data_IF_645390658017
#
_entry.id   IF_645390658017
#
_cell.length_a   1.000
_cell.length_b   1.000
_cell.length_c   1.000
_cell.angle_alpha   90.00
_cell.angle_beta   90.00
_cell.angle_gamma   90.00
#
_symmetry.space_group_name_H-M   'P 1'
#
loop_
_entity.id
_entity.type
_entity.pdbx_description
1 polymer ?
#
# COMPACT_ATOMS: atom_id res chain seq x y z
N UNK A 1 -8.99 -16.38 25.21
CA UNK A 1 -8.59 -15.02 25.49
C UNK A 1 -7.72 -14.63 24.22
N UNK A 2 -8.53 -13.39 23.53
CA UNK A 2 -7.46 -12.80 22.38
C UNK A 2 -6.49 -11.82 22.73
N UNK A 3 -5.39 -11.51 22.21
CA UNK A 3 -4.32 -10.96 22.84
C UNK A 3 -5.64 -9.62 23.14
N UNK A 4 -4.79 -8.64 24.15
CA UNK A 4 -5.15 -7.66 24.52
C UNK A 4 -4.54 -6.22 23.67
N UNK A 5 -5.25 -5.38 22.85
CA UNK A 5 -4.78 -4.58 21.89
C UNK A 5 -4.01 -3.26 22.98
N UNK A 6 -2.54 -3.41 22.68
CA UNK A 6 -1.84 -2.58 23.42
C UNK A 6 -2.03 -1.01 23.03
N UNK A 7 -1.87 0.17 23.90
CA UNK A 7 -1.91 1.20 22.98
C UNK A 7 -0.68 1.57 22.41
N UNK A 8 -0.58 1.84 20.86
CA UNK A 8 0.56 1.62 20.26
C UNK A 8 0.53 1.18 18.60
N UNK A 9 -0.46 0.12 18.27
CA UNK A 9 -0.15 -0.08 17.21
C UNK A 9 0.37 0.70 15.94
N UNK A 10 0.58 2.06 16.18
CA UNK A 10 1.22 3.04 15.30
C UNK A 10 2.32 2.93 15.37
N UNK A 11 3.22 2.93 16.88
CA UNK A 11 4.28 3.13 17.38
C UNK A 11 5.02 1.84 17.13
N UNK A 12 4.62 0.24 16.97
CA UNK A 12 5.17 -0.78 16.23
C UNK A 12 5.06 -0.82 14.96
N UNK A 13 4.07 -0.14 14.01
CA UNK A 13 4.30 0.17 12.65
C UNK A 13 5.56 0.87 12.52
N UNK A 14 5.75 2.19 13.10
CA UNK A 14 7.07 2.60 13.28
C UNK A 14 8.32 2.31 12.89
N UNK A 15 8.08 0.99 14.56
CA UNK A 15 9.65 0.42 14.67
C UNK A 15 9.22 -0.69 13.53
N UNK A 16 8.89 -0.80 12.70
CA UNK A 16 9.17 -1.84 11.69
C UNK A 16 10.38 -1.53 10.76
N UNK A 17 11.12 -2.86 9.97
CA UNK A 17 11.64 -2.41 9.10
C UNK A 17 10.71 -2.20 7.70
N UNK A 18 11.34 -1.22 7.01
CA UNK A 18 10.60 -0.66 5.55
C UNK A 18 9.69 -2.26 4.85
N UNK A 19 10.74 -3.03 4.57
CA UNK A 19 10.21 -4.40 3.91
C UNK A 19 8.71 -4.67 4.73
N UNK A 20 9.22 -5.10 6.21
CA UNK A 20 7.69 -5.64 6.80
C UNK A 20 6.73 -4.63 6.91
N UNK A 21 7.25 -3.73 6.78
CA UNK A 21 5.93 -2.30 6.96
C UNK A 21 5.50 -2.14 5.36
N UNK A 22 6.03 -2.33 4.13
CA UNK A 22 4.85 -1.88 3.04
C UNK A 22 4.36 -3.80 2.71
N UNK A 23 5.06 -4.47 3.13
CA UNK A 23 4.37 -5.90 2.91
C UNK A 23 2.95 -6.13 3.80
N UNK A 24 2.98 -5.43 4.82
CA UNK A 24 1.55 -5.37 5.51
C UNK A 24 0.92 -4.36 4.81
N UNK A 25 1.34 -3.12 4.75
CA UNK A 25 0.55 -1.92 3.67
C UNK A 25 -0.35 -3.15 2.94
N UNK A 26 0.59 -3.54 1.66
CA UNK A 26 0.23 -4.59 1.01
C UNK A 26 -1.11 -5.51 0.86
N UNK A 27 -0.51 -5.94 1.90
CA UNK A 27 -1.51 -7.38 2.65
C UNK A 27 -2.77 -6.79 3.37
N UNK A 28 -2.78 -5.45 3.41
CA UNK A 28 -4.07 -4.57 4.38
C UNK A 28 -5.04 -4.22 2.78
N UNK A 29 -4.14 -3.85 1.66
CA UNK A 29 -4.96 -2.92 0.39
C UNK A 29 -5.32 -3.95 -0.69
N UNK A 30 -4.49 -5.28 -0.90
CA UNK A 30 -4.38 -5.75 -1.77
C UNK A 30 -4.57 -7.26 -1.90
N UNK A 31 -4.72 -7.65 -0.53
CA UNK A 31 -3.78 -9.83 -0.47
C UNK A 31 -5.48 -10.40 -1.27
N UNK A 32 -6.46 -9.90 -1.50
CA UNK A 32 -6.82 -10.61 -2.33
C UNK A 32 -7.27 -10.18 -3.66
N UNK A 33 -6.79 -9.63 -4.44
CA UNK A 33 -6.95 -8.87 -5.42
C UNK A 33 -5.55 -9.30 -6.58
N UNK A 34 -4.93 -10.87 -6.33
CA UNK A 34 -4.10 -11.67 -6.71
C UNK A 34 -2.48 -10.97 -6.98
N UNK A 35 -1.57 -11.97 -7.34
CA UNK A 35 -0.33 -11.23 -7.13
C UNK A 35 0.00 -10.02 -8.19
N UNK A 36 -0.89 -9.84 -9.08
CA UNK A 36 -0.50 -8.94 -10.33
C UNK A 36 -1.50 -7.59 -9.55
N UNK A 37 -2.10 -7.44 -8.78
CA UNK A 37 -3.11 -6.35 -7.24
C UNK A 37 -2.02 -5.93 -6.44
N UNK A 38 -1.38 -6.89 -5.71
CA UNK A 38 -0.18 -6.50 -4.73
C UNK A 38 0.83 -5.90 -5.07
N UNK A 39 1.41 -6.22 -5.91
CA UNK A 39 2.68 -5.85 -6.89
C UNK A 39 2.08 -4.07 -6.80
N UNK A 40 1.20 -4.20 -7.77
CA UNK A 40 0.33 -2.90 -8.13
C UNK A 40 0.50 -1.99 -7.33
N UNK A 41 -0.27 -2.29 -6.13
CA UNK A 41 -0.14 -1.52 -4.81
C UNK A 41 1.27 -1.06 -4.39
N UNK A 42 2.12 -2.29 -4.07
CA UNK A 42 3.18 -1.75 -3.98
C UNK A 42 3.90 -0.79 -4.78
N UNK A 43 3.61 -0.87 -5.77
CA UNK A 43 4.42 0.61 -7.25
C UNK A 43 3.98 1.58 -6.81
N UNK A 44 2.22 1.95 -6.41
CA UNK A 44 1.56 2.94 -6.35
C UNK A 44 2.44 3.55 -5.05
N UNK A 45 2.73 2.94 -3.91
CA UNK A 45 3.71 3.23 -2.36
C UNK A 45 4.90 3.54 -2.78
N UNK A 46 5.54 3.12 -3.98
CA UNK A 46 6.69 3.43 -4.25
C UNK A 46 6.82 4.58 -5.27
N UNK A 47 6.18 4.69 -5.73
CA UNK A 47 5.77 6.47 -6.68
C UNK A 47 5.53 7.53 -6.02
N UNK A 48 4.75 7.49 -5.03
CA UNK A 48 4.71 7.88 -3.63
C UNK A 48 5.68 8.80 -3.10
N UNK A 49 6.72 7.92 -2.52
CA UNK A 49 7.68 7.63 -2.14
C UNK A 49 8.69 9.07 -2.92
N UNK A 50 9.13 8.45 -4.32
CA UNK A 50 9.57 9.22 -5.66
C UNK A 50 8.87 10.47 -5.98
N UNK A 51 7.88 10.52 -5.81
CA UNK A 51 7.26 11.83 -6.62
C UNK A 51 7.21 12.91 -5.46
N UNK A 52 7.24 12.88 -4.09
CA UNK A 52 7.15 13.70 -3.11
C UNK A 52 5.61 14.13 -2.85
N UNK A 53 5.48 14.73 -2.15
CA UNK A 53 4.27 15.31 -1.19
C UNK A 53 3.57 14.49 -0.45
N UNK A 54 3.33 13.29 -0.49
CA UNK A 54 2.94 12.16 0.00
C UNK A 54 3.36 11.78 0.97
N UNK A 55 4.57 12.47 1.60
CA UNK A 55 5.29 12.17 2.92
C UNK A 55 6.58 11.58 2.71
N UNK A 56 7.33 11.88 3.92
CA UNK A 56 8.81 11.48 3.27
C UNK A 56 9.36 9.91 3.98
N UNK A 57 9.66 9.36 2.90
CA UNK A 57 10.18 8.44 2.66
C UNK A 57 9.24 7.25 3.00
N UNK A 58 9.34 5.99 2.98
CA UNK A 58 8.24 4.91 2.75
C UNK A 58 7.55 4.84 4.17
N UNK A 59 7.55 4.91 5.49
CA UNK A 59 7.11 5.48 6.67
C UNK A 59 6.15 6.58 6.33
N UNK A 60 6.96 7.80 6.19
CA UNK A 60 6.18 9.36 6.23
C UNK A 60 5.04 8.88 5.03
N UNK A 61 4.99 7.87 3.59
CA UNK A 61 3.88 7.97 3.15
C UNK A 61 2.64 6.86 3.37
N UNK A 62 3.13 5.31 4.00
CA UNK A 62 2.50 4.43 4.71
C UNK A 62 1.64 5.03 6.04
N UNK A 63 2.36 6.09 7.02
CA UNK A 63 1.88 6.14 8.35
C UNK A 63 1.46 7.50 8.51
N UNK A 64 1.35 8.02 6.73
CA UNK A 64 0.56 9.67 7.10
C UNK A 64 -0.97 8.99 7.17
N UNK A 65 -1.57 10.10 8.06
CA UNK A 65 -3.05 9.85 7.95
C UNK A 65 -3.71 9.49 6.98
N UNK A 66 -5.10 8.70 6.74
CA UNK A 66 -5.46 8.61 6.18
C UNK A 66 -5.30 8.23 4.39
N UNK A 67 -3.55 8.05 4.05
CA UNK A 67 -3.43 7.40 3.10
C UNK A 67 -3.87 5.62 2.56
N UNK A 68 -3.63 4.84 3.74
CA UNK A 68 -4.27 3.83 3.37
C UNK A 68 -4.99 3.49 4.44
N UNK A 69 -6.29 2.91 4.03
CA UNK A 69 -7.52 2.55 4.94
C UNK A 69 -7.16 1.44 6.21
N UNK A 70 -6.31 0.67 5.68
CA UNK A 70 -6.05 -0.12 6.64
C UNK A 70 -5.39 -0.02 8.03
N UNK A 71 -5.06 0.84 8.27
CA UNK A 71 -4.16 1.93 9.16
C UNK A 71 -4.79 2.80 9.82
N UNK A 72 -6.37 2.87 9.43
CA UNK A 72 -7.52 3.86 10.27
C UNK A 72 -7.96 2.66 11.24
N UNK A 73 -8.07 3.40 12.55
CA UNK A 73 -8.12 2.74 13.99
C UNK A 73 -9.63 2.08 13.62
N UNK A 74 -10.72 2.08 12.74
CA UNK A 74 -11.93 1.80 12.55
C UNK A 74 -11.64 0.41 11.95
N UNK A 75 -10.70 0.04 11.09
CA UNK A 75 -10.83 -0.85 9.93
C UNK A 75 -10.11 -2.02 11.04
N UNK A 76 -11.17 -3.35 10.22
CA UNK A 76 -10.53 -5.00 11.08
C UNK A 76 -9.34 -5.13 10.70
N UNK A 77 -8.96 -4.63 9.81
CA UNK A 77 -7.92 -5.23 9.41
C UNK A 77 -6.67 -4.18 10.16
N UNK A 78 -7.05 -3.39 10.65
CA UNK A 78 -5.86 -2.55 11.70
C UNK A 78 -5.20 -2.95 13.28
N UNK A 79 -5.95 -4.18 13.35
CA UNK A 79 -5.87 -4.81 14.69
C UNK A 79 -4.81 -6.11 14.08
N UNK A 80 -5.32 -6.99 12.98
CA UNK A 80 -4.36 -7.67 12.13
C UNK A 80 -2.81 -7.42 11.85
N UNK A 81 -3.06 -6.02 11.07
CA UNK A 81 -1.62 -5.29 10.67
C UNK A 81 -0.68 -5.14 11.74
N UNK A 82 -1.36 -4.37 13.12
CA UNK A 82 -0.62 -4.19 13.98
C UNK A 82 0.05 -5.30 15.62
N UNK A 83 -0.49 -6.70 14.94
CA UNK A 83 0.39 -7.87 15.89
C UNK A 83 1.61 -7.43 15.64
N UNK A 84 2.40 -8.42 16.31
CA UNK A 84 3.56 -8.85 16.25
C UNK A 84 3.88 -9.90 15.22
N UNK A 85 2.87 -10.82 15.44
CA UNK A 85 3.02 -11.90 14.45
C UNK A 85 1.76 -11.84 13.45
N UNK A 86 1.77 -11.87 12.12
CA UNK A 86 0.91 -12.04 10.91
C UNK A 86 0.64 -12.81 10.39
N UNK A 87 0.36 -14.16 10.82
CA UNK A 87 0.03 -15.74 10.47
C UNK A 87 -1.04 -15.16 9.13
N UNK A 88 -0.97 -15.38 8.09
CA UNK A 88 -1.76 -15.49 6.65
C UNK A 88 -0.92 -15.84 5.93
N UNK A 89 -1.24 -16.49 4.95
CA UNK A 89 -0.82 -17.06 3.47
C UNK A 89 -0.40 -16.28 2.34
N UNK A 90 -0.75 -15.34 2.32
CA UNK A 90 -1.13 -14.29 1.44
C UNK A 90 -0.14 -13.03 2.29
N UNK A 91 0.41 -13.11 3.31
CA UNK A 91 1.44 -12.64 3.87
C UNK A 91 2.95 -12.75 3.45
N UNK A 92 2.98 -14.06 3.05
CA UNK A 92 4.43 -14.72 2.87
C UNK A 92 4.36 -13.91 1.30
N UNK A 93 3.43 -13.74 0.24
CA UNK A 93 3.36 -13.39 -1.01
C UNK A 93 3.30 -12.18 -0.57
N UNK A 94 3.26 -11.20 -0.02
CA UNK A 94 3.40 -9.68 0.58
C UNK A 94 4.80 -9.37 0.72
N UNK A 95 5.61 -10.04 1.29
CA UNK A 95 7.09 -9.98 2.00
C UNK A 95 7.39 -10.23 0.64
N UNK A 96 7.42 -11.08 -0.21
CA UNK A 96 8.34 -11.40 -1.41
C UNK A 96 8.12 -9.93 -2.01
N UNK A 97 7.29 -10.07 -2.47
CA UNK A 97 6.64 -8.70 -3.35
C UNK A 97 7.50 -7.39 -2.61
N UNK A 98 7.33 -7.21 -1.31
CA UNK A 98 7.86 -5.80 -0.70
C UNK A 98 8.94 -5.57 -1.14
N UNK A 99 9.90 -7.01 -1.01
CA UNK A 99 11.44 -7.13 -0.66
C UNK A 99 11.81 -7.16 -2.36
N UNK A 100 11.23 -7.78 -2.97
CA UNK A 100 11.66 -7.71 -4.44
C UNK A 100 11.29 -6.19 -4.92
N UNK A 101 10.80 -5.28 -4.59
CA UNK A 101 10.45 -3.73 -4.98
C UNK A 101 11.33 -2.91 -4.07
N UNK A 102 11.74 -3.55 -3.40
CA UNK A 102 12.48 -2.50 -2.57
C UNK A 102 14.09 -2.83 -2.81
N UNK A 103 14.74 -3.94 -3.14
CA UNK A 103 15.72 -4.34 -4.31
C UNK A 103 16.20 -3.92 -5.77
N UNK A 104 14.89 -3.55 -6.14
CA UNK A 104 14.77 -3.34 -7.59
C UNK A 104 15.65 -1.64 -7.84
N UNK A 105 16.37 -0.91 -8.61
CA UNK A 105 16.53 0.95 -8.55
C UNK A 105 15.25 1.15 -9.18
N UNK A 106 15.23 2.53 -8.95
CA UNK A 106 14.52 3.35 -9.61
C UNK A 106 13.73 2.95 -11.01
N UNK A 107 14.78 2.62 -12.05
CA UNK A 107 15.12 2.51 -13.28
C UNK A 107 13.89 1.12 -13.80
N UNK A 108 14.15 0.11 -13.10
CA UNK A 108 13.65 -1.10 -13.18
C UNK A 108 12.60 -0.87 -12.54
N UNK A 109 11.94 -0.35 -11.54
CA UNK A 109 10.68 -0.53 -10.95
C UNK A 109 9.77 0.41 -11.84
N UNK A 110 10.24 1.17 -12.47
CA UNK A 110 9.83 2.16 -13.31
C UNK A 110 9.37 1.59 -14.51
N UNK A 111 9.88 0.74 -15.29
CA UNK A 111 10.22 -0.36 -16.36
C UNK A 111 8.96 -1.50 -16.17
N UNK A 112 8.70 -2.30 -15.19
CA UNK A 112 8.29 -3.39 -14.89
C UNK A 112 6.41 -2.62 -14.08
N UNK A 113 6.61 -1.36 -13.35
CA UNK A 113 5.45 -0.76 -13.05
C UNK A 113 3.92 -1.27 -14.03
N UNK A 114 3.01 -1.70 -13.47
CA UNK A 114 1.92 -2.35 -14.43
C UNK A 114 1.08 -1.22 -13.85
N UNK A 115 1.33 -0.44 -13.37
CA UNK A 115 0.21 0.43 -13.04
C UNK A 115 0.38 2.24 -13.98
N UNK A 116 1.84 2.08 -14.99
CA UNK A 116 2.32 3.09 -15.33
C UNK A 116 2.13 4.45 -14.34
N UNK A 117 2.95 4.24 -13.18
CA UNK A 117 3.58 5.50 -12.78
C UNK A 117 2.21 5.83 -11.94
N UNK A 118 0.94 4.89 -11.41
CA UNK A 118 -0.01 5.39 -10.63
C UNK A 118 0.62 5.93 -9.20
N UNK A 119 -0.23 7.06 -8.96
CA UNK A 119 -0.33 7.09 -7.28
C UNK A 119 -1.50 7.41 -6.44
N UNK A 120 -2.18 6.97 -7.37
CA UNK A 120 -3.91 6.82 -6.64
C UNK A 120 -4.65 5.41 -6.66
N UNK A 121 -5.10 4.68 -5.88
CA UNK A 121 -6.32 4.22 -6.65
C UNK A 121 -7.65 3.96 -5.98
N UNK A 122 -8.44 2.98 -6.69
CA UNK A 122 -9.72 3.01 -5.55
C UNK A 122 -10.47 1.81 -6.28
N UNK A 123 -10.87 1.13 -5.32
CA UNK A 123 -12.17 0.12 -5.60
C UNK A 123 -12.80 0.31 -6.90
N UNK A 124 -13.48 -0.68 -7.78
CA UNK A 124 -14.24 -0.41 -9.28
C UNK A 124 -15.92 0.16 -8.74
N UNK A 125 -16.20 -0.64 -6.83
CA UNK A 125 -17.32 -0.41 -6.29
C UNK A 125 -18.01 1.06 -6.09
N UNK A 126 -16.65 1.46 -5.96
CA UNK A 126 -16.41 3.00 -5.63
C UNK A 126 -16.23 4.77 -6.38
N UNK A 127 -16.41 5.43 -6.56
CA UNK A 127 -16.37 6.50 -6.92
C UNK A 127 -15.64 7.79 -6.30
N UNK A 128 -14.70 7.61 -5.88
CA UNK A 128 -14.24 9.01 -5.12
C UNK A 128 -14.21 10.36 -6.04
N UNK A 129 -14.32 11.65 -5.02
CA UNK A 129 -14.42 13.06 -5.84
C UNK A 129 -13.27 13.64 -6.94
N UNK A 130 -12.12 13.20 -6.23
CA UNK A 130 -11.21 13.73 -6.86
C UNK A 130 -10.61 12.53 -8.34
N UNK A 131 -11.82 11.86 -8.23
CA UNK A 131 -11.44 11.37 -10.31
C UNK A 131 -12.02 12.05 -11.38
N UNK A 132 -12.80 13.23 -10.70
CA UNK A 132 -13.24 14.25 -11.97
C UNK A 132 -12.10 15.66 -11.63
N UNK A 133 -11.25 15.16 -10.83
CA UNK A 133 -10.16 16.58 -11.15
C UNK A 133 -9.34 16.38 -12.52
N UNK A 134 -9.26 17.80 -12.93
CA UNK A 134 -8.01 17.56 -14.31
C UNK A 134 -6.90 17.53 -14.53
N UNK A 135 -6.35 16.99 -13.17
CA UNK A 135 -4.95 16.62 -12.96
C UNK A 135 -5.24 14.91 -12.36
N UNK A 136 -6.23 15.10 -12.74
CA UNK A 136 -6.13 13.23 -12.50
C UNK A 136 -5.95 12.35 -13.64
N UNK A 137 -5.50 11.83 -14.16
CA UNK A 137 -5.12 10.89 -15.55
C UNK A 137 -5.28 9.48 -15.42
N UNK A 138 -6.32 8.37 -15.79
CA UNK A 138 -6.94 6.85 -15.46
C UNK A 138 -5.19 6.36 -16.16
N UNK A 139 -4.93 5.42 -15.06
CA UNK A 139 -3.75 4.49 -15.98
C UNK A 139 -4.47 3.21 -16.30
N UNK A 140 -5.30 2.18 -15.35
CA UNK A 140 -5.44 1.22 -15.85
C UNK A 140 -6.05 1.00 -14.60
N UNK A 141 -6.83 -0.43 -15.13
CA UNK A 141 -7.54 -1.58 -13.92
C UNK A 141 -6.88 -2.54 -13.61
N UNK A 142 -6.50 -3.27 -12.77
CA UNK A 142 -6.14 -4.55 -12.18
C UNK A 142 -7.04 -4.68 -11.28
N UNK A 143 -7.56 -5.91 -11.51
CA UNK A 143 -8.65 -6.75 -10.42
C UNK A 143 -9.99 -5.62 -10.01
N UNK A 144 -9.98 -5.54 -8.89
CA UNK A 144 -11.12 -5.01 -8.34
C UNK A 144 -10.36 -3.17 -7.93
N UNK A 145 -9.07 -3.04 -8.38
CA UNK A 145 -8.63 -0.99 -8.35
C UNK A 145 -8.78 -0.84 -9.90
N UNK A 146 -9.10 0.81 -9.99
CA UNK A 146 -8.85 1.36 -10.89
C UNK A 146 -7.46 2.61 -10.36
N UNK A 147 -6.37 2.80 -10.99
CA UNK A 147 -5.57 3.07 -10.70
C UNK A 147 -5.37 4.58 -11.93
N UNK A 148 -4.81 5.22 -11.07
CA UNK A 148 -4.98 7.01 -11.72
C UNK A 148 -3.45 7.51 -11.19
N UNK A 149 -3.17 8.42 -12.36
CA UNK A 149 -1.96 9.40 -12.10
C UNK A 149 -1.94 10.95 -11.79
N UNK A 150 -1.57 11.53 -10.93
CA UNK A 150 -1.83 13.21 -10.83
C UNK A 150 -0.75 13.56 -11.55
N UNK A 151 -1.05 14.49 -12.46
CA UNK A 151 0.01 15.37 -13.51
C UNK A 151 -0.08 16.80 -13.09
#
# INVERSE_FOLDING_TARGET
MGPAIKPGGLSFLRGLEDSELLARCIYGEARGEGIEGMIAVGHVILNRCDAGGYGEGLKGVILRRRQFSCFNSGDPNFIKLTQPELHDDAISVCRDVARRLLEMSQEERKADDPTHGATHYHAASIRPYWTKSLRMVFCRRIGGHLFWKEV
#
